data_IF_369574268845
#
_entry.id   IF_369574268845
#
_cell.length_a   1.000
_cell.length_b   1.000
_cell.length_c   1.000
_cell.angle_alpha   90.00
_cell.angle_beta   90.00
_cell.angle_gamma   90.00
#
_symmetry.space_group_name_H-M   'P 1'
#
loop_
_entity.id
_entity.type
_entity.pdbx_description
1 polymer ?
#
# COMPACT_ATOMS: atom_id res chain seq x y z
N UNK A 1 -17.65 -20.10 3.94
CA UNK A 1 -17.91 -19.77 5.46
C UNK A 1 -19.20 -18.83 5.38
N UNK A 2 -19.52 -18.82 6.23
CA UNK A 2 -20.63 -17.44 6.30
C UNK A 2 -20.18 -16.79 7.31
N UNK A 3 -20.30 -14.97 6.89
CA UNK A 3 -19.98 -14.37 7.98
C UNK A 3 -20.73 -14.36 9.00
N UNK A 4 -19.96 -14.96 10.51
CA UNK A 4 -21.12 -15.06 11.48
C UNK A 4 -20.85 -14.14 12.20
N UNK A 5 -20.35 -13.03 12.24
CA UNK A 5 -20.45 -11.68 13.37
C UNK A 5 -19.15 -10.64 12.81
N UNK A 6 -20.27 -9.31 13.08
CA UNK A 6 -19.53 -8.20 12.24
C UNK A 6 -19.14 -7.23 13.56
N UNK A 7 -17.98 -6.76 14.54
CA UNK A 7 -17.91 -6.02 15.09
C UNK A 7 -18.15 -4.13 14.63
N UNK A 8 -18.76 -3.41 15.00
CA UNK A 8 -18.35 -2.31 14.90
C UNK A 8 -17.88 -1.29 16.15
N UNK A 9 -17.19 -1.18 16.19
CA UNK A 9 -16.23 -0.08 17.13
C UNK A 9 -16.74 1.17 17.84
N UNK A 10 -16.79 1.24 18.95
CA UNK A 10 -17.15 3.01 19.76
C UNK A 10 -16.42 3.93 18.94
N UNK A 11 -17.00 4.76 18.65
CA UNK A 11 -16.22 6.19 18.36
C UNK A 11 -14.89 6.94 18.89
N UNK A 12 -15.35 6.65 20.40
CA UNK A 12 -14.27 7.26 21.18
C UNK A 12 -12.44 6.15 20.72
N UNK A 13 -12.77 5.19 20.40
CA UNK A 13 -11.55 4.00 20.05
C UNK A 13 -10.75 4.77 18.73
N UNK A 14 -11.73 5.32 17.67
CA UNK A 14 -10.69 6.23 16.98
C UNK A 14 -9.97 7.22 16.90
N UNK A 15 -10.46 7.86 17.89
CA UNK A 15 -9.14 9.07 19.23
C UNK A 15 -8.35 8.16 20.21
N UNK A 16 -8.14 6.93 20.07
CA UNK A 16 -7.16 6.48 21.00
C UNK A 16 -5.78 6.22 20.13
N UNK A 17 -4.90 6.80 20.72
CA UNK A 17 -3.59 6.93 20.40
C UNK A 17 -2.87 5.54 19.60
N UNK A 18 -3.35 4.56 19.63
CA UNK A 18 -2.91 3.45 18.96
C UNK A 18 -3.42 3.27 17.66
N UNK A 19 -4.96 3.78 17.76
CA UNK A 19 -5.69 3.55 16.34
C UNK A 19 -5.39 4.78 15.60
N UNK A 20 -4.78 6.08 16.33
CA UNK A 20 -4.03 7.30 15.42
C UNK A 20 -3.08 6.50 14.65
N UNK A 21 -1.90 6.01 15.31
CA UNK A 21 -0.87 5.25 14.91
C UNK A 21 -1.15 4.40 13.89
N UNK A 22 -1.61 3.48 14.34
CA UNK A 22 -1.98 2.77 12.83
C UNK A 22 -2.83 3.50 11.67
N UNK A 23 -3.84 4.38 11.70
CA UNK A 23 -4.60 5.21 10.48
C UNK A 23 -2.86 5.69 9.92
N UNK A 24 -2.04 6.22 11.05
CA UNK A 24 -0.55 7.34 10.14
C UNK A 24 -0.05 6.09 9.25
N UNK A 25 0.25 4.70 9.95
CA UNK A 25 1.24 3.69 9.76
C UNK A 25 0.74 3.14 8.22
N UNK A 26 -0.67 3.30 8.04
CA UNK A 26 -1.22 2.84 7.10
C UNK A 26 -1.44 3.72 5.90
N UNK A 27 -1.49 4.96 6.37
CA UNK A 27 -1.43 5.96 5.24
C UNK A 27 -0.15 5.98 4.68
N UNK A 28 1.23 6.19 5.32
CA UNK A 28 2.40 6.39 4.80
C UNK A 28 2.83 4.43 4.34
N UNK A 29 2.18 3.46 4.62
CA UNK A 29 2.54 2.22 3.89
C UNK A 29 1.74 2.66 2.41
N UNK A 30 0.68 2.78 2.30
CA UNK A 30 -0.49 2.93 1.04
C UNK A 30 0.58 3.99 0.20
N UNK A 31 0.58 4.68 0.95
CA UNK A 31 1.79 6.40 0.14
C UNK A 31 2.89 5.50 -0.54
N UNK A 32 3.87 4.65 0.04
CA UNK A 32 5.01 4.36 -0.37
C UNK A 32 4.52 3.07 -1.48
N UNK A 33 3.26 2.27 -1.57
CA UNK A 33 2.85 1.31 -2.38
C UNK A 33 2.66 2.28 -3.28
N UNK A 34 1.45 2.81 -3.39
CA UNK A 34 1.17 3.94 -4.86
C UNK A 34 1.95 4.68 -5.33
N UNK A 35 3.12 5.19 -4.69
CA UNK A 35 4.25 5.88 -5.31
C UNK A 35 5.07 5.03 -6.03
N UNK A 36 5.63 4.03 -5.71
CA UNK A 36 5.70 2.88 -6.27
C UNK A 36 5.72 2.45 -7.43
N UNK A 37 3.95 1.90 -7.19
CA UNK A 37 3.73 1.60 -8.40
C UNK A 37 3.35 2.08 -10.00
N UNK A 38 2.66 3.84 -9.32
CA UNK A 38 2.43 4.59 -10.13
C UNK A 38 3.92 5.18 -10.82
N UNK A 39 4.51 5.71 -9.88
CA UNK A 39 5.99 5.78 -10.06
C UNK A 39 6.60 5.22 -10.99
N UNK A 40 6.50 4.08 -10.85
CA UNK A 40 7.24 3.36 -12.39
C UNK A 40 6.39 3.29 -13.41
N UNK A 41 5.11 3.11 -13.69
CA UNK A 41 4.53 3.99 -14.73
C UNK A 41 5.03 4.94 -15.63
N UNK A 42 5.04 5.81 -14.50
CA UNK A 42 5.78 7.70 -15.05
C UNK A 42 7.20 7.25 -15.73
N UNK A 43 7.79 6.46 -14.66
CA UNK A 43 9.38 6.29 -14.99
C UNK A 43 9.32 6.15 -16.64
N UNK A 44 8.86 4.44 -16.87
CA UNK A 44 8.31 3.77 -18.02
C UNK A 44 7.81 4.85 -19.44
N UNK A 45 7.46 5.33 -19.19
CA UNK A 45 6.73 6.62 -20.16
C UNK A 45 7.99 7.57 -20.25
N UNK A 46 8.57 8.26 -19.13
CA UNK A 46 9.74 9.14 -19.34
C UNK A 46 10.87 8.70 -20.20
N UNK A 47 11.26 7.15 -19.75
CA UNK A 47 12.41 6.08 -20.56
C UNK A 47 11.90 5.85 -21.79
N UNK A 48 10.82 5.89 -22.11
CA UNK A 48 10.20 5.40 -23.80
C UNK A 48 9.93 6.40 -24.46
N UNK A 49 10.05 7.92 -24.09
CA UNK A 49 9.18 8.84 -24.77
C UNK A 49 7.46 8.23 -25.38
N UNK A 50 6.68 8.03 -24.07
CA UNK A 50 5.47 7.53 -23.92
C UNK A 50 5.44 6.36 -25.14
N UNK A 51 6.15 5.32 -25.20
CA UNK A 51 6.23 4.40 -26.42
C UNK A 51 5.05 3.69 -25.60
N UNK A 52 4.83 2.74 -26.35
CA UNK A 52 3.98 1.81 -26.01
C UNK A 52 4.46 0.45 -24.87
N UNK A 53 3.70 0.03 -23.88
CA UNK A 53 3.73 -1.09 -23.19
C UNK A 53 4.87 -2.06 -23.66
N UNK A 54 6.18 -2.53 -23.03
CA UNK A 54 6.95 -3.61 -23.73
C UNK A 54 6.78 -4.34 -22.39
N UNK A 55 7.48 -5.93 -22.74
CA UNK A 55 7.62 -6.74 -21.97
C UNK A 55 8.61 -6.48 -20.83
N UNK A 56 9.46 -5.73 -21.15
CA UNK A 56 10.33 -4.83 -19.73
C UNK A 56 9.81 -4.25 -18.90
N UNK A 57 8.97 -3.00 -19.39
CA UNK A 57 8.50 -2.42 -18.83
C UNK A 57 7.10 -3.11 -18.36
N UNK A 58 6.63 -4.36 -18.58
CA UNK A 58 5.71 -4.88 -17.68
C UNK A 58 6.16 -5.39 -16.34
N UNK A 59 7.54 -6.51 -16.64
CA UNK A 59 8.19 -6.82 -15.86
C UNK A 59 8.67 -5.78 -14.54
N UNK A 60 9.10 -4.51 -14.89
CA UNK A 60 9.62 -3.88 -14.40
C UNK A 60 7.97 -2.92 -13.22
N UNK A 61 6.90 -3.07 -13.82
CA UNK A 61 5.92 -2.04 -12.78
C UNK A 61 5.41 -3.46 -12.34
N UNK A 62 5.99 -4.77 -12.19
CA UNK A 62 5.29 -6.12 -11.43
C UNK A 62 6.31 -6.03 -10.43
N UNK A 63 7.53 -5.98 -10.42
CA UNK A 63 8.36 -5.75 -9.37
C UNK A 63 8.17 -4.56 -8.71
N UNK A 64 7.91 -2.92 -9.20
CA UNK A 64 7.51 -1.95 -8.46
C UNK A 64 6.53 -2.10 -7.07
N UNK A 65 5.31 -2.94 -7.91
CA UNK A 65 4.04 -3.18 -7.42
C UNK A 65 4.73 -4.08 -5.80
N UNK A 66 5.38 -5.53 -6.50
CA UNK A 66 6.31 -6.40 -5.52
C UNK A 66 6.69 -6.05 -4.07
N UNK A 67 7.33 -4.98 -4.73
CA UNK A 67 8.53 -4.78 -3.60
C UNK A 67 7.75 -3.38 -3.35
N UNK A 68 6.86 -2.71 -3.65
CA UNK A 68 6.11 -1.76 -3.08
C UNK A 68 5.31 -2.40 -1.84
N UNK A 69 4.74 -3.40 -1.90
CA UNK A 69 3.55 -3.90 -1.40
C UNK A 69 4.72 -4.69 -0.47
N UNK A 70 5.35 -5.57 -0.61
CA UNK A 70 6.39 -5.62 0.09
C UNK A 70 7.09 -4.87 1.51
N UNK A 71 7.36 -3.96 1.07
CA UNK A 71 7.78 -2.53 2.21
C UNK A 71 6.98 -2.01 3.32
N UNK A 72 5.47 -1.91 2.41
CA UNK A 72 4.29 -1.30 2.48
C UNK A 72 3.83 -2.54 3.72
N UNK A 73 3.79 -3.49 3.58
CA UNK A 73 3.36 -4.52 4.62
C UNK A 73 4.39 -5.02 5.67
N UNK A 74 5.74 -4.60 5.52
CA UNK A 74 6.90 -4.47 6.59
C UNK A 74 6.71 -3.35 7.33
N UNK A 75 6.41 -2.52 7.22
CA UNK A 75 6.07 -1.23 7.58
C UNK A 75 4.79 -0.90 8.80
N UNK A 76 4.05 -1.45 7.94
CA UNK A 76 2.68 -1.53 8.48
C UNK A 76 2.25 -2.69 9.54
N UNK A 77 2.49 -3.69 9.38
CA UNK A 77 2.62 -5.15 10.10
C UNK A 77 2.86 -4.47 11.85
N UNK A 78 3.98 -4.04 12.04
CA UNK A 78 4.17 -3.28 13.22
C UNK A 78 3.15 -2.44 14.66
N UNK A 79 2.20 -2.34 13.91
CA UNK A 79 0.65 -1.72 14.82
C UNK A 79 0.18 -3.00 15.64
N UNK A 80 -0.42 -3.42 16.93
CA UNK A 80 -0.70 -4.21 17.43
C UNK A 80 -2.38 -4.18 16.94
N UNK A 81 -3.39 -3.10 16.20
CA UNK A 81 -4.72 -2.90 15.15
C UNK A 81 -4.60 -3.95 14.81
N UNK A 82 -3.89 -4.76 14.20
CA UNK A 82 -3.25 -5.82 13.09
C UNK A 82 -3.18 -6.96 13.30
N UNK A 83 -3.46 -7.26 14.73
CA UNK A 83 -3.21 -8.45 15.59
C UNK A 83 -4.52 -8.68 16.27
#
# INVERSE_FOLDING_TARGET
MPIRNIAIGHPQEATHPDALKAALAEFISTLIFVFAGEGSGMAFNKLTNNGATTPAGLVAASLAHGFGLFVAVSVGATSPAVM
#
